data_IF_252064892463
#
_entry.id   IF_252064892463
#
_cell.length_a   1.000
_cell.length_b   1.000
_cell.length_c   1.000
_cell.angle_alpha   90.00
_cell.angle_beta   90.00
_cell.angle_gamma   90.00
#
_symmetry.space_group_name_H-M   'P 1'
#
loop_
_entity.id
_entity.type
_entity.pdbx_description
1 polymer ?
#
# COMPACT_ATOMS: atom_id res chain seq x y z
N UNK A 1 -4.21 -41.73 -41.86
CA UNK A 1 -4.15 -41.90 -40.14
C UNK A 1 -3.19 -41.61 -39.64
N UNK A 2 -2.93 -40.44 -39.23
CA UNK A 2 -3.81 -39.77 -38.57
C UNK A 2 -2.94 -40.95 -37.03
N UNK A 3 -2.13 -39.98 -36.46
CA UNK A 3 -1.96 -39.06 -35.93
C UNK A 3 -1.69 -38.66 -34.57
N UNK A 4 -0.37 -37.86 -34.18
CA UNK A 4 -0.56 -37.17 -32.48
C UNK A 4 0.31 -36.13 -33.22
N UNK A 5 -1.03 -35.06 -32.54
CA UNK A 5 -0.26 -33.61 -32.87
C UNK A 5 0.33 -33.12 -31.13
N UNK A 6 1.60 -32.67 -31.71
CA UNK A 6 2.20 -32.05 -30.44
C UNK A 6 1.51 -31.13 -29.30
N UNK A 7 1.48 -31.52 -28.32
CA UNK A 7 1.07 -30.02 -27.48
C UNK A 7 1.78 -29.06 -27.52
N UNK A 8 0.77 -28.32 -27.78
CA UNK A 8 1.50 -26.86 -27.76
C UNK A 8 1.58 -26.38 -26.11
N UNK A 9 2.84 -26.16 -25.88
CA UNK A 9 3.45 -25.46 -24.45
C UNK A 9 2.04 -24.07 -24.60
N UNK A 10 1.07 -24.00 -24.10
CA UNK A 10 0.15 -22.56 -23.65
C UNK A 10 1.61 -21.53 -23.48
N UNK A 11 2.18 -20.73 -24.10
CA UNK A 11 2.84 -19.52 -24.19
C UNK A 11 2.09 -18.95 -23.34
N UNK A 12 2.06 -18.92 -21.57
CA UNK A 12 1.71 -17.53 -21.22
C UNK A 12 2.15 -16.45 -21.47
N UNK A 13 1.66 -15.96 -22.18
CA UNK A 13 1.71 -14.43 -22.59
C UNK A 13 1.93 -13.71 -21.86
N UNK A 14 3.47 -12.95 -21.27
CA UNK A 14 3.51 -12.40 -20.23
C UNK A 14 3.07 -11.00 -20.58
N UNK A 15 2.18 -9.98 -19.35
CA UNK A 15 1.15 -9.16 -19.82
C UNK A 15 2.01 -8.04 -19.16
N UNK A 16 1.75 -6.56 -19.34
CA UNK A 16 1.68 -5.54 -18.56
C UNK A 16 1.21 -4.41 -18.83
N UNK A 17 0.92 -3.56 -17.96
CA UNK A 17 0.23 -2.54 -17.93
C UNK A 17 0.81 -1.57 -19.09
N UNK A 18 -0.32 -1.22 -19.86
CA UNK A 18 0.13 -0.43 -20.94
C UNK A 18 0.87 1.10 -20.82
N UNK A 19 1.42 1.55 -21.64
CA UNK A 19 2.01 2.86 -21.41
C UNK A 19 1.64 3.90 -22.10
N UNK A 20 1.77 5.21 -21.41
CA UNK A 20 0.66 6.04 -21.93
C UNK A 20 1.33 6.28 -23.56
N UNK A 21 1.06 7.14 -24.58
CA UNK A 21 1.48 7.44 -25.79
C UNK A 21 2.52 8.30 -25.83
N UNK A 22 2.68 9.63 -24.58
CA UNK A 22 3.52 10.66 -24.14
C UNK A 22 4.48 9.81 -23.24
N UNK A 23 4.45 8.44 -23.16
CA UNK A 23 5.13 8.02 -21.57
C UNK A 23 6.93 8.48 -21.33
N UNK A 24 7.37 8.88 -22.67
CA UNK A 24 9.05 9.64 -22.78
C UNK A 24 9.02 10.77 -22.57
N UNK A 25 7.84 11.89 -23.30
CA UNK A 25 7.79 12.99 -22.75
C UNK A 25 7.54 13.34 -21.52
N UNK A 26 6.44 12.92 -21.08
CA UNK A 26 6.05 13.14 -19.70
C UNK A 26 6.93 13.14 -18.56
N UNK A 27 7.50 11.54 -18.56
CA UNK A 27 8.33 11.50 -17.74
C UNK A 27 9.86 12.26 -17.55
N UNK A 28 10.32 12.62 -19.01
CA UNK A 28 11.23 13.62 -18.70
C UNK A 28 10.88 15.30 -18.25
N UNK A 29 9.68 15.53 -18.41
CA UNK A 29 9.19 16.67 -17.74
C UNK A 29 9.00 16.77 -16.47
N UNK A 30 8.31 15.43 -15.85
CA UNK A 30 8.25 14.99 -14.68
C UNK A 30 9.46 14.93 -13.77
N UNK A 31 10.41 14.27 -14.05
CA UNK A 31 11.98 14.18 -13.70
C UNK A 31 12.55 15.57 -13.43
N UNK A 32 12.30 16.26 -14.39
CA UNK A 32 12.89 17.70 -15.28
C UNK A 32 12.19 18.81 -13.48
N UNK A 33 10.75 18.93 -13.46
CA UNK A 33 10.18 19.79 -12.43
C UNK A 33 10.72 19.37 -11.16
N UNK A 34 10.87 18.04 -10.44
CA UNK A 34 11.30 17.47 -9.44
C UNK A 34 12.78 17.78 -9.00
N UNK A 35 13.41 18.07 -9.99
CA UNK A 35 15.31 18.41 -9.73
C UNK A 35 15.24 19.64 -8.71
N UNK A 36 15.93 19.57 -7.61
CA UNK A 36 16.38 20.80 -6.80
C UNK A 36 17.01 21.29 -7.65
N UNK A 37 16.70 22.58 -7.74
CA UNK A 37 17.18 24.07 -8.64
C UNK A 37 18.41 24.48 -7.46
N UNK A 38 19.56 25.15 -7.68
CA UNK A 38 20.13 26.08 -6.54
C UNK A 38 18.46 27.39 -6.67
N UNK A 39 18.41 27.45 -5.22
CA UNK A 39 18.20 29.24 -5.24
C UNK A 39 18.99 30.09 -4.67
N UNK A 40 19.59 31.20 -5.52
CA UNK A 40 20.46 32.01 -5.15
C UNK A 40 21.96 31.32 -5.04
N UNK A 41 23.13 31.69 -3.74
CA UNK A 41 23.88 31.06 -3.65
C UNK A 41 24.28 29.87 -2.45
N UNK A 42 22.73 29.61 -1.89
CA UNK A 42 22.91 28.18 -1.41
C UNK A 42 22.00 27.04 -2.50
N UNK A 43 23.05 25.68 -1.43
CA UNK A 43 22.96 24.38 -2.63
C UNK A 43 23.53 24.07 -3.71
N UNK A 44 23.46 22.78 -4.11
CA UNK A 44 24.12 21.93 -5.24
C UNK A 44 22.86 21.68 -6.19
N UNK A 45 23.00 21.96 -7.36
CA UNK A 45 22.17 21.98 -8.14
C UNK A 45 22.30 20.34 -8.52
N UNK A 46 21.06 20.04 -8.57
CA UNK A 46 20.94 18.05 -9.08
C UNK A 46 20.77 18.20 -10.67
N UNK A 47 21.37 17.47 -11.18
CA UNK A 47 21.04 16.92 -11.88
C UNK A 47 20.71 15.72 -12.51
N UNK A 48 19.91 15.63 -13.78
CA UNK A 48 19.67 14.16 -14.15
C UNK A 48 20.57 13.60 -14.42
N UNK A 49 21.05 12.51 -14.24
CA UNK A 49 22.46 11.47 -14.88
C UNK A 49 21.59 10.89 -15.66
N UNK A 50 20.88 9.33 -15.25
CA UNK A 50 19.84 8.69 -16.27
C UNK A 50 18.80 8.75 -15.83
N UNK A 51 18.04 8.08 -16.56
CA UNK A 51 16.45 7.52 -16.69
C UNK A 51 16.34 6.39 -17.18
N UNK A 52 16.30 4.90 -16.37
CA UNK A 52 16.38 3.66 -17.08
C UNK A 52 14.68 3.45 -16.77
N UNK A 53 14.39 2.40 -17.84
CA UNK A 53 13.14 2.02 -18.05
C UNK A 53 13.40 0.40 -17.58
N UNK A 54 12.14 0.01 -16.78
CA UNK A 54 11.77 -1.22 -15.95
C UNK A 54 10.59 -1.87 -15.80
N UNK A 55 10.15 -3.06 -15.76
CA UNK A 55 9.14 -3.37 -14.91
C UNK A 55 9.31 -4.30 -14.18
N UNK A 56 8.50 -3.54 -12.72
CA UNK A 56 8.21 -4.51 -11.62
C UNK A 56 7.39 -5.54 -11.71
N UNK A 57 7.14 -6.97 -11.25
CA UNK A 57 6.32 -8.05 -11.31
C UNK A 57 5.76 -8.08 -10.27
N UNK A 58 4.48 -7.67 -10.54
CA UNK A 58 3.12 -8.01 -9.53
C UNK A 58 2.45 -8.65 -9.80
N UNK A 59 2.41 -9.50 -8.54
CA UNK A 59 1.83 -11.02 -8.08
C UNK A 59 0.03 -10.27 -8.02
N UNK A 60 -0.34 -10.60 -9.19
CA UNK A 60 -2.36 -10.57 -8.78
C UNK A 60 -2.73 -11.47 -8.04
N UNK A 61 -3.48 -11.01 -6.85
CA UNK A 61 -4.32 -11.96 -6.23
C UNK A 61 -5.67 -11.31 -6.08
N UNK A 62 -6.87 -12.30 -5.88
CA UNK A 62 -7.95 -12.23 -5.55
C UNK A 62 -8.75 -12.46 -3.93
N UNK A 63 -8.86 -11.59 -3.59
CA UNK A 63 -9.10 -11.92 -2.20
C UNK A 63 -10.38 -11.90 -1.95
N UNK A 64 -10.99 -12.89 -0.78
CA UNK A 64 -12.17 -13.01 -0.98
C UNK A 64 -12.46 -13.20 0.89
N UNK A 65 -13.47 -11.79 1.14
CA UNK A 65 -13.84 -11.87 2.61
C UNK A 65 -15.33 -12.71 2.90
N UNK A 66 -15.35 -13.78 3.48
CA UNK A 66 -16.61 -13.66 3.87
C UNK A 66 -17.21 -13.13 5.97
N UNK A 67 -18.00 -12.25 5.20
CA UNK A 67 -18.66 -11.57 6.49
C UNK A 67 -20.29 -12.06 7.00
N UNK A 68 -20.21 -12.40 8.08
CA UNK A 68 -21.53 -12.34 8.55
C UNK A 68 -22.42 -10.96 9.06
N UNK A 69 -23.58 -10.99 8.09
CA UNK A 69 -23.98 -9.87 8.63
C UNK A 69 -25.47 -10.26 9.04
N UNK A 70 -25.93 -9.09 10.20
CA UNK A 70 -27.56 -9.04 10.45
C UNK A 70 -28.24 -8.28 10.04
N UNK A 71 -28.93 -8.88 9.58
CA UNK A 71 -30.18 -8.10 8.71
C UNK A 71 -31.55 -8.32 9.40
N UNK A 72 -31.68 -7.57 10.21
CA UNK A 72 -32.89 -7.12 10.90
C UNK A 72 -33.19 -6.53 12.21
N UNK A 73 -34.11 -5.88 12.38
CA UNK A 73 -34.12 -5.79 14.20
C UNK A 73 -35.59 -6.73 14.72
N UNK A 74 -36.24 -8.18 13.82
CA UNK A 74 -36.94 -8.53 14.54
C UNK A 74 -36.82 -10.18 13.97
N UNK A 75 -35.75 -10.61 13.04
CA UNK A 75 -35.57 -12.34 12.56
C UNK A 75 -33.91 -12.06 12.43
N UNK A 76 -33.02 -12.73 13.30
CA UNK A 76 -31.64 -13.57 13.22
C UNK A 76 -31.28 -13.80 11.85
N UNK A 77 -31.88 -13.80 10.98
CA UNK A 77 -31.41 -14.30 9.74
C UNK A 77 -30.03 -13.95 9.50
N UNK A 78 -29.18 -15.03 9.70
CA UNK A 78 -27.59 -14.59 9.48
C UNK A 78 -27.50 -14.42 7.73
N UNK A 79 -26.88 -13.48 7.10
CA UNK A 79 -26.56 -13.72 5.76
C UNK A 79 -25.04 -13.35 6.01
N UNK A 80 -24.48 -15.11 5.31
CA UNK A 80 -22.59 -14.81 4.72
C UNK A 80 -23.04 -13.84 3.25
N UNK A 81 -22.29 -12.43 3.88
CA UNK A 81 -22.02 -11.83 2.59
C UNK A 81 -20.55 -12.38 2.03
N UNK A 82 -20.10 -12.71 0.73
CA UNK A 82 -19.09 -12.66 0.30
C UNK A 82 -18.63 -11.74 -1.15
N UNK A 83 -17.32 -11.03 -0.05
CA UNK A 83 -16.76 -10.03 -0.80
C UNK A 83 -15.68 -10.48 -1.61
N UNK A 84 -15.58 -9.53 -2.86
CA UNK A 84 -13.56 -10.49 -3.04
C UNK A 84 -13.41 -8.69 -3.72
N UNK A 85 -12.25 -8.87 -3.58
CA UNK A 85 -11.32 -7.61 -4.74
C UNK A 85 -9.69 -8.30 -5.59
N UNK A 86 -9.57 -7.29 -6.25
CA UNK A 86 -8.33 -7.67 -6.53
C UNK A 86 -7.20 -6.82 -6.06
N UNK A 87 -6.07 -7.49 -6.07
CA UNK A 87 -4.92 -6.77 -5.29
C UNK A 87 -3.66 -6.98 -6.36
N UNK A 88 -3.04 -5.82 -6.30
CA UNK A 88 -1.15 -5.93 -6.80
C UNK A 88 -0.47 -5.58 -6.15
N UNK A 89 0.30 -6.97 -5.67
CA UNK A 89 1.49 -6.57 -4.89
C UNK A 89 2.82 -6.57 -5.83
N UNK A 90 3.58 -5.70 -5.72
CA UNK A 90 4.80 -5.55 -6.09
C UNK A 90 5.76 -7.03 -5.43
N UNK A 91 6.48 -7.78 -6.30
CA UNK A 91 6.60 -8.87 -5.65
C UNK A 91 8.58 -8.60 -5.82
N UNK A 92 9.27 -7.76 -6.07
CA UNK A 92 10.51 -7.55 -6.10
C UNK A 92 10.90 -6.44 -4.29
N UNK A 93 9.96 -6.04 -4.10
CA UNK A 93 9.74 -5.50 -2.62
C UNK A 93 8.82 -5.66 -1.54
N UNK A 94 7.44 -6.24 -2.12
CA UNK A 94 6.64 -6.88 -1.28
C UNK A 94 5.49 -5.19 -0.77
N UNK A 95 5.71 -4.32 -1.91
CA UNK A 95 4.36 -3.25 -1.90
C UNK A 95 3.36 -3.02 -2.17
N UNK A 96 2.23 -2.72 -1.91
CA UNK A 96 0.75 -3.30 -2.10
C UNK A 96 0.19 -1.97 -3.12
N UNK A 97 -0.19 -2.00 -3.99
CA UNK A 97 -0.35 -1.31 -5.62
C UNK A 97 -1.77 -0.68 -4.92
N UNK A 98 -2.26 0.62 -5.23
CA UNK A 98 -3.76 1.05 -5.21
C UNK A 98 -3.42 2.03 -6.09
N UNK A 99 -4.65 2.82 -6.54
CA UNK A 99 -4.90 4.11 -6.88
C UNK A 99 -5.29 5.10 -6.47
N UNK A 100 -4.74 6.26 -6.08
CA UNK A 100 -5.16 7.08 -5.61
C UNK A 100 -6.15 7.67 -6.14
N UNK A 101 -7.34 8.57 -5.38
CA UNK A 101 -8.96 8.85 -5.90
C UNK A 101 -8.23 10.41 -5.67
N UNK A 102 -7.82 11.16 -7.09
CA UNK A 102 -8.24 12.71 -6.40
C UNK A 102 -9.75 13.00 -6.11
N UNK A 103 -9.55 14.70 -6.39
CA UNK A 103 -11.21 15.38 -6.30
C UNK A 103 -11.86 14.75 -7.62
N UNK A 104 -13.02 14.49 -6.55
CA UNK A 104 -14.05 14.52 -7.51
C UNK A 104 -14.20 12.58 -7.90
N UNK A 105 -13.29 11.87 -7.07
CA UNK A 105 -12.81 10.68 -7.14
C UNK A 105 -12.77 10.01 -8.53
N UNK A 106 -11.67 10.79 -9.31
CA UNK A 106 -11.03 10.01 -10.46
C UNK A 106 -9.78 10.02 -10.73
N UNK A 107 -9.55 8.82 -11.02
CA UNK A 107 -8.05 8.52 -10.71
C UNK A 107 -6.74 9.58 -10.83
N UNK A 108 -6.28 9.87 -9.85
CA UNK A 108 -4.54 10.76 -10.38
C UNK A 108 -3.31 10.13 -10.10
N UNK A 109 -3.47 9.09 -10.02
CA UNK A 109 -2.00 8.25 -10.01
C UNK A 109 -1.70 6.89 -9.45
N UNK A 110 -0.89 6.33 -9.09
CA UNK A 110 -0.67 5.30 -8.52
C UNK A 110 0.05 5.52 -6.92
N UNK A 111 -0.40 5.12 -5.99
CA UNK A 111 0.00 4.74 -4.64
C UNK A 111 0.83 3.57 -4.17
N UNK A 112 1.61 3.72 -3.38
CA UNK A 112 2.45 1.91 -3.37
C UNK A 112 2.41 1.88 -1.73
N UNK A 113 1.74 1.16 -0.92
CA UNK A 113 2.08 0.57 0.47
C UNK A 113 3.20 0.12 1.09
N UNK A 114 3.95 0.39 1.74
CA UNK A 114 5.22 -0.51 2.73
C UNK A 114 4.41 -1.63 3.82
N UNK A 115 3.17 -1.59 3.95
CA UNK A 115 2.58 -2.23 4.82
C UNK A 115 2.87 -4.02 4.64
N UNK A 116 2.75 -4.34 3.43
CA UNK A 116 2.93 -6.17 3.90
C UNK A 116 4.41 -6.33 4.32
N UNK A 117 5.60 -5.48 3.59
CA UNK A 117 7.03 -5.36 4.45
C UNK A 117 6.73 -4.84 6.00
N UNK A 118 6.08 -4.18 6.14
CA UNK A 118 5.45 -3.41 7.63
C UNK A 118 5.08 -4.95 8.15
N UNK A 119 4.53 -5.44 7.80
CA UNK A 119 4.10 -6.94 8.29
C UNK A 119 5.24 -7.85 8.65
N UNK A 120 5.76 -8.18 7.47
CA UNK A 120 6.63 -9.31 7.64
C UNK A 120 7.63 -9.01 8.33
N UNK A 121 8.07 -7.64 8.71
CA UNK A 121 9.30 -7.46 9.72
C UNK A 121 8.72 -7.19 11.01
N UNK A 122 7.44 -7.46 11.20
CA UNK A 122 6.86 -7.43 12.90
C UNK A 122 6.59 -8.76 13.82
N UNK A 123 6.98 -8.68 14.71
CA UNK A 123 6.93 -10.16 15.87
C UNK A 123 5.67 -10.50 15.59
N UNK A 124 5.05 -11.75 15.47
CA UNK A 124 4.12 -11.98 15.20
C UNK A 124 2.95 -11.16 16.49
N UNK A 125 3.02 -11.21 17.42
CA UNK A 125 1.90 -10.68 18.46
C UNK A 125 2.30 -9.06 18.07
N UNK A 126 3.06 -8.27 17.82
CA UNK A 126 2.97 -7.06 17.46
C UNK A 126 2.04 -6.66 16.44
N UNK A 127 2.16 -7.94 15.20
CA UNK A 127 1.80 -7.78 13.79
C UNK A 127 -0.06 -7.96 13.92
N UNK A 128 -0.48 -8.83 14.73
CA UNK A 128 -1.68 -9.13 15.45
C UNK A 128 -2.53 -7.80 16.28
N UNK A 129 -1.69 -6.89 16.97
CA UNK A 129 -2.31 -6.41 17.71
C UNK A 129 -2.25 -4.62 16.65
N UNK A 130 -1.44 -4.36 15.57
CA UNK A 130 -1.46 -3.88 14.64
C UNK A 130 -2.92 -3.91 13.86
N UNK A 131 -3.17 -4.98 13.20
CA UNK A 131 -4.08 -5.46 12.54
C UNK A 131 -5.92 -5.46 13.13
N UNK A 132 -5.34 -5.81 14.25
CA UNK A 132 -6.41 -5.53 15.36
C UNK A 132 -7.16 -3.75 15.51
N UNK A 133 -5.82 -2.66 15.46
CA UNK A 133 -5.83 -1.70 15.32
C UNK A 133 -6.28 -1.25 14.42
N UNK A 134 -6.24 -1.11 12.90
CA UNK A 134 -6.54 -1.08 11.74
C UNK A 134 -7.68 -1.54 11.40
N UNK A 135 -8.25 -2.83 11.78
CA UNK A 135 -9.77 -3.24 11.51
C UNK A 135 -11.02 -2.71 12.71
N UNK A 136 -10.48 -2.08 13.75
CA UNK A 136 -11.70 -1.94 15.07
C UNK A 136 -11.25 -0.30 15.50
N UNK A 137 -10.00 0.46 15.00
CA UNK A 137 -9.94 1.96 14.84
C UNK A 137 -8.81 2.08 15.77
N UNK A 138 -9.48 2.11 17.03
CA UNK A 138 -8.87 2.44 18.14
C UNK A 138 -9.41 1.77 19.61
N UNK A 139 -8.58 1.59 20.17
CA UNK A 139 -8.46 1.14 21.60
C UNK A 139 -8.51 1.87 23.17
N UNK A 140 -9.20 1.63 24.18
CA UNK A 140 -8.26 2.50 25.38
C UNK A 140 -6.98 2.15 26.24
N UNK A 141 -6.10 3.11 26.37
CA UNK A 141 -5.09 2.83 26.75
C UNK A 141 -5.11 1.54 28.11
N UNK A 142 -5.79 1.81 29.03
CA UNK A 142 -6.03 1.02 29.77
C UNK A 142 -6.18 -1.07 29.22
N UNK A 143 -6.75 -0.90 28.27
CA UNK A 143 -7.12 -2.61 27.81
C UNK A 143 -5.86 -3.25 27.19
N UNK A 144 -4.62 -2.27 27.01
CA UNK A 144 -3.61 -2.76 26.47
C UNK A 144 -2.34 -3.10 27.39
N UNK A 145 -2.67 -2.32 28.80
CA UNK A 145 -1.80 -3.09 30.13
C UNK A 145 -1.67 -3.93 30.51
N UNK A 146 -1.80 -5.45 29.93
CA UNK A 146 -1.28 -6.47 30.18
C UNK A 146 0.20 -6.86 29.83
N UNK A 147 0.95 -7.09 30.28
CA UNK A 147 2.32 -7.68 30.35
C UNK A 147 2.34 -7.53 28.47
N UNK A 148 1.85 -8.52 27.85
CA UNK A 148 1.88 -9.22 26.54
C UNK A 148 1.80 -7.82 25.41
N UNK A 149 0.81 -7.25 25.67
CA UNK A 149 0.22 -5.94 24.91
C UNK A 149 0.78 -4.83 24.63
N UNK A 150 1.43 -4.57 26.53
CA UNK A 150 2.18 -3.75 26.86
C UNK A 150 3.60 -3.18 25.80
N UNK A 151 4.27 -4.43 25.52
CA UNK A 151 5.92 -4.54 24.94
C UNK A 151 5.24 -4.52 23.57
N UNK A 152 4.26 -5.65 22.99
CA UNK A 152 4.15 -4.57 21.36
C UNK A 152 3.46 -3.55 21.63
N UNK A 153 2.25 -3.01 21.89
CA UNK A 153 2.82 -1.84 21.98
C UNK A 153 3.56 -0.42 22.29
N UNK A 154 5.18 -0.71 22.97
CA UNK A 154 5.70 0.56 23.23
C UNK A 154 6.36 0.14 21.75
N UNK A 155 6.63 -1.25 21.40
CA UNK A 155 7.13 -1.60 19.78
C UNK A 155 6.73 -0.92 19.14
N UNK A 156 5.07 -1.16 18.59
CA UNK A 156 4.70 -0.08 17.57
C UNK A 156 4.49 1.12 17.70
N UNK A 157 4.63 1.44 18.73
CA UNK A 157 4.98 3.24 18.95
C UNK A 157 6.02 3.53 18.55
N UNK A 158 7.04 2.84 19.45
CA UNK A 158 8.73 2.99 18.81
C UNK A 158 8.90 2.97 16.84
N UNK A 159 7.97 2.59 16.55
CA UNK A 159 8.21 2.52 14.69
C UNK A 159 7.45 3.33 14.57
N UNK A 160 6.67 4.34 14.98
CA UNK A 160 5.72 5.24 14.62
C UNK A 160 4.59 4.81 13.89
N UNK A 161 4.02 3.46 14.24
CA UNK A 161 2.76 2.52 13.48
C UNK A 161 1.81 2.74 14.13
N UNK A 162 1.75 3.59 15.47
CA UNK A 162 0.70 3.82 16.34
C UNK A 162 1.12 5.14 17.48
N UNK A 163 -0.31 5.62 17.49
CA UNK A 163 -0.29 6.56 17.98
C UNK A 163 -1.56 6.59 19.71
N UNK A 164 -1.41 7.62 20.59
CA UNK A 164 -1.89 7.71 21.28
C UNK A 164 -2.71 9.13 21.94
N UNK A 165 -3.89 9.21 21.58
CA UNK A 165 -4.70 10.32 21.61
C UNK A 165 -5.85 10.88 22.95
N UNK A 166 -6.09 11.82 23.17
CA UNK A 166 -7.37 11.96 24.21
C UNK A 166 -8.21 12.23 23.16
N UNK A 167 -9.73 12.69 23.88
CA UNK A 167 -10.87 12.47 22.79
C UNK A 167 -11.04 14.17 23.32
N UNK A 168 -11.39 14.97 21.76
CA UNK A 168 -11.46 16.17 22.38
C UNK A 168 -12.56 16.33 23.10
N UNK A 169 -13.92 15.49 22.66
CA UNK A 169 -14.90 15.79 23.57
C UNK A 169 -14.92 15.13 24.87
N UNK A 170 -13.52 14.86 25.19
CA UNK A 170 -13.47 14.79 26.96
C UNK A 170 -12.28 15.84 27.19
N UNK A 171 -11.86 16.02 26.35
CA UNK A 171 -10.89 17.68 26.88
C UNK A 171 -12.26 18.96 26.81
N UNK A 172 -13.05 18.99 25.74
CA UNK A 172 -13.85 19.97 26.28
C UNK A 172 -15.13 19.79 27.46
N UNK A 173 -15.44 18.77 27.82
CA UNK A 173 -16.03 18.20 29.06
C UNK A 173 -15.19 18.39 30.37
N UNK A 174 -13.64 18.29 30.52
CA UNK A 174 -13.27 18.89 31.45
C UNK A 174 -13.13 20.39 31.63
N UNK A 175 -13.31 20.67 30.70
CA UNK A 175 -13.12 22.46 30.54
C UNK A 175 -14.43 22.74 31.36
N UNK A 176 -15.36 22.24 30.71
CA UNK A 176 -16.57 22.93 31.43
C UNK A 176 -17.20 22.06 32.51
N UNK A 177 -16.47 21.54 33.28
CA UNK A 177 -16.80 20.55 34.97
C UNK A 177 -15.73 21.17 35.62
N UNK A 178 -15.40 22.09 35.78
CA UNK A 178 -15.03 23.08 36.66
C UNK A 178 -16.08 23.25 37.70
N UNK A 179 -17.63 23.26 37.98
CA UNK A 179 -18.22 23.57 39.01
C UNK A 179 -18.95 22.71 39.57
N UNK A 180 -18.91 21.28 39.02
CA UNK A 180 -19.56 20.07 40.32
C UNK A 180 -19.25 19.07 40.03
N UNK A 181 -18.68 18.77 41.19
CA UNK A 181 -18.44 17.97 42.09
C UNK A 181 -17.05 17.16 42.05
N UNK A 182 -16.40 16.85 43.32
CA UNK A 182 -15.25 16.08 43.65
C UNK A 182 -15.39 14.52 42.91
N UNK A 183 -14.80 14.33 41.65
CA UNK A 183 -14.46 13.29 40.99
C UNK A 183 -13.83 13.35 39.46
N UNK A 184 -12.30 14.20 39.29
CA UNK A 184 -11.83 14.31 38.24
C UNK A 184 -12.23 13.05 37.09
N UNK A 185 -13.09 13.29 36.03
CA UNK A 185 -12.88 12.14 34.73
C UNK A 185 -11.28 12.05 34.52
N UNK A 186 -10.87 10.70 34.98
CA UNK A 186 -9.64 10.44 34.28
C UNK A 186 -9.80 10.19 32.68
N UNK A 187 -9.04 11.25 32.40
CA UNK A 187 -8.87 11.53 30.96
C UNK A 187 -8.44 10.09 30.19
N UNK A 188 -9.43 9.77 29.07
CA UNK A 188 -9.40 8.32 28.65
C UNK A 188 -8.02 8.52 27.56
N UNK A 189 -7.08 7.76 27.68
CA UNK A 189 -6.12 7.74 26.71
C UNK A 189 -6.28 6.61 25.63
N UNK A 190 -6.83 6.92 24.37
CA UNK A 190 -7.09 6.11 23.35
C UNK A 190 -5.96 5.42 22.93
N UNK A 191 -5.60 4.65 21.89
CA UNK A 191 -4.60 4.15 20.66
C UNK A 191 -4.66 3.95 19.84
N UNK A 192 -4.58 4.15 18.24
CA UNK A 192 -4.86 3.99 17.03
C UNK A 192 -3.91 3.72 16.32
N UNK A 193 -4.01 3.53 15.18
CA UNK A 193 -3.30 2.95 13.84
C UNK A 193 -3.31 3.92 13.61
N UNK A 194 -1.50 4.26 12.90
CA UNK A 194 -1.61 5.42 11.91
C UNK A 194 -1.26 5.29 10.99
N UNK A 195 -1.50 4.06 10.14
CA UNK A 195 -1.42 3.47 9.06
C UNK A 195 -2.41 3.75 8.32
N UNK A 196 -2.65 4.36 7.30
CA UNK A 196 -3.66 4.38 6.30
C UNK A 196 -3.52 4.09 4.79
N UNK A 197 -4.34 2.53 4.62
CA UNK A 197 -4.21 2.35 3.38
C UNK A 197 -6.17 2.03 3.28
N UNK A 198 -6.61 2.34 1.77
CA UNK A 198 -8.21 2.18 1.42
C UNK A 198 -9.04 0.89 2.35
N UNK A 199 -10.15 0.75 2.37
CA UNK A 199 -10.64 -0.11 2.93
C UNK A 199 -10.50 -1.28 2.06
N UNK A 200 -10.80 -2.57 2.58
CA UNK A 200 -10.75 -3.63 1.79
C UNK A 200 -11.75 -3.19 0.17
N UNK A 201 -12.97 -3.33 0.75
CA UNK A 201 -13.76 -2.77 -0.45
C UNK A 201 -13.33 -1.99 -1.70
N UNK A 202 -12.39 -1.32 -1.27
CA UNK A 202 -12.22 0.19 -2.22
C UNK A 202 -11.35 -0.61 -3.42
N UNK A 203 -12.64 -0.06 -4.79
CA UNK A 203 -12.18 -0.96 -6.10
C UNK A 203 -10.57 -0.38 -6.73
N UNK A 204 -10.42 0.90 -5.77
CA UNK A 204 -8.60 1.28 -5.76
C UNK A 204 -7.60 0.65 -5.70
N UNK A 205 -8.04 -0.61 -5.47
CA UNK A 205 -7.08 -1.77 -5.42
C UNK A 205 -6.77 -2.54 -6.59
N UNK A 206 -8.41 -2.69 -7.69
CA UNK A 206 -8.00 -3.08 -8.91
C UNK A 206 -7.42 -2.39 -9.35
N UNK A 207 -6.24 -2.56 -10.31
CA UNK A 207 -5.63 -1.55 -10.64
C UNK A 207 -6.12 -1.93 -12.53
N UNK A 208 -6.98 -3.33 -12.64
CA UNK A 208 -7.37 -3.30 -14.01
C UNK A 208 -8.49 -2.85 -14.47
N UNK A 209 -9.30 -2.10 -13.15
CA UNK A 209 -10.39 -1.58 -13.76
C UNK A 209 -9.77 0.55 -13.90
N UNK A 210 -9.01 0.66 -13.94
CA UNK A 210 -8.10 1.97 -14.55
C UNK A 210 -7.23 1.59 -14.91
N UNK A 211 -6.32 0.69 -15.38
CA UNK A 211 -5.66 1.06 -16.64
C UNK A 211 -5.75 -0.04 -17.90
N UNK A 212 -5.16 0.53 -18.77
CA UNK A 212 -4.81 -0.92 -19.73
C UNK A 212 -4.22 -1.37 -19.81
N UNK A 213 -4.17 -3.07 -20.28
CA UNK A 213 -2.81 -4.02 -20.01
C UNK A 213 -2.85 -4.00 -21.47
N UNK A 214 -1.51 -4.33 -21.67
CA UNK A 214 -0.67 -4.39 -23.30
C UNK A 214 0.74 -5.34 -23.07
N UNK A 215 1.45 -5.60 -24.08
CA UNK A 215 2.63 -6.51 -24.19
C UNK A 215 3.45 -5.96 -23.74
N UNK A 216 4.29 -6.73 -23.50
CA UNK A 216 5.63 -6.89 -22.85
C UNK A 216 6.44 -5.92 -23.93
N UNK A 217 7.38 -4.88 -23.41
CA UNK A 217 8.51 -4.49 -24.10
C UNK A 217 9.88 -4.64 -23.66
N UNK A 218 10.40 -5.68 -24.60
CA UNK A 218 11.55 -6.26 -24.68
C UNK A 218 12.53 -5.18 -24.34
N UNK A 219 12.41 -4.17 -24.02
CA UNK A 219 13.78 -2.77 -23.92
C UNK A 219 13.95 -2.48 -23.19
N UNK A 220 12.98 -2.69 -21.92
CA UNK A 220 12.80 -3.09 -20.20
C UNK A 220 13.36 -3.72 -19.82
N UNK A 221 13.73 -3.81 -18.59
CA UNK A 221 14.61 -4.48 -17.66
C UNK A 221 13.38 -5.04 -16.78
N UNK A 222 13.30 -6.14 -16.51
CA UNK A 222 12.29 -6.81 -15.81
C UNK A 222 13.30 -7.03 -14.12
N UNK A 223 12.66 -6.19 -13.20
CA UNK A 223 13.19 -6.34 -11.92
C UNK A 223 13.48 -8.02 -11.41
N UNK A 224 14.05 -8.17 -10.57
CA UNK A 224 13.83 -9.62 -9.93
C UNK A 224 12.40 -10.16 -9.35
N UNK A 225 12.11 -11.41 -8.86
CA UNK A 225 11.22 -11.78 -8.11
C UNK A 225 12.49 -12.16 -6.72
N UNK A 226 11.60 -11.18 -5.84
CA UNK A 226 12.30 -11.22 -4.32
C UNK A 226 11.43 -12.29 -3.15
N UNK A 227 10.18 -11.65 -3.55
CA UNK A 227 9.69 -12.57 -2.74
C UNK A 227 8.39 -13.33 -3.34
N UNK A 228 7.93 -14.74 -2.64
CA UNK A 228 7.29 -15.56 -3.32
C UNK A 228 5.89 -15.17 -3.43
N UNK A 229 4.86 -15.74 -4.30
CA UNK A 229 3.60 -15.69 -4.03
C UNK A 229 2.71 -16.40 -2.91
N UNK A 230 3.68 -17.09 -2.27
CA UNK A 230 2.81 -17.72 -1.00
C UNK A 230 2.99 -16.99 -0.19
N UNK A 231 4.20 -16.21 0.24
CA UNK A 231 4.14 -15.30 1.41
C UNK A 231 3.58 -13.72 1.00
N UNK A 232 3.05 -13.42 0.07
CA UNK A 232 2.21 -12.29 -0.68
C UNK A 232 0.89 -12.27 0.06
N UNK A 233 0.89 -13.97 -0.56
CA UNK A 233 -0.63 -14.35 -0.50
C UNK A 233 -0.90 -14.18 1.41
N UNK A 234 -0.41 -15.07 2.22
CA UNK A 234 -0.08 -15.01 3.35
C UNK A 234 -0.59 -13.62 4.17
N UNK A 235 0.23 -12.86 3.75
CA UNK A 235 0.31 -10.77 4.57
C UNK A 235 -1.00 -10.38 3.67
N UNK A 236 -1.85 -11.05 2.69
CA UNK A 236 -2.69 -10.13 2.61
C UNK A 236 -4.18 -11.13 3.18
N UNK A 237 -4.18 -12.04 3.31
CA UNK A 237 -5.02 -12.97 4.00
C UNK A 237 -4.91 -12.44 5.32
N UNK A 238 -3.81 -12.21 6.21
CA UNK A 238 -3.64 -11.39 7.31
C UNK A 238 -3.97 -10.09 7.49
N UNK A 239 -4.15 -9.35 6.64
CA UNK A 239 -4.01 -7.85 6.44
C UNK A 239 -5.55 -7.92 5.88
N UNK A 240 -6.57 -8.82 5.18
CA UNK A 240 -7.66 -8.46 5.35
C UNK A 240 -8.47 -9.13 5.56
N UNK A 241 -8.53 -10.03 6.23
CA UNK A 241 -8.99 -11.45 7.02
C UNK A 241 -9.58 -11.86 6.10
N UNK A 242 -9.48 -12.66 4.99
CA UNK A 242 -9.71 -12.96 3.46
C UNK A 242 -8.86 -14.53 3.10
N UNK A 243 -9.46 -15.35 2.03
CA UNK A 243 -8.40 -15.86 1.38
C UNK A 243 -8.03 -15.23 -0.01
N UNK A 244 -6.96 -15.59 0.18
CA UNK A 244 -6.15 -15.02 -0.89
C UNK A 244 -5.80 -16.07 -1.85
N UNK A 245 -5.92 -16.10 -3.10
CA UNK A 245 -6.32 -17.03 -4.68
C UNK A 245 -4.95 -15.88 -5.44
N UNK A 246 -3.86 -16.47 -5.83
CA UNK A 246 -2.71 -16.35 -7.14
C UNK A 246 -3.76 -16.24 -8.36
N UNK A 247 -3.20 -15.07 -9.34
CA UNK A 247 -3.69 -15.46 -10.43
C UNK A 247 -2.88 -15.20 -11.63
N UNK A 248 -1.67 -15.11 -10.72
CA UNK A 248 -0.76 -14.80 -12.10
C UNK A 248 -0.09 -13.40 -11.89
N UNK A 249 1.02 -12.92 -12.57
CA UNK A 249 2.08 -11.89 -12.80
C UNK A 249 1.58 -10.90 -13.78
N UNK A 250 1.93 -9.98 -13.26
CA UNK A 250 1.70 -8.57 -14.72
C UNK A 250 2.50 -7.76 -14.11
N UNK A 251 3.37 -7.25 -15.49
CA UNK A 251 4.14 -6.16 -15.36
C UNK A 251 3.84 -4.99 -14.84
N UNK A 252 4.55 -4.12 -14.28
CA UNK A 252 4.37 -2.65 -14.44
C UNK A 252 5.50 -1.73 -14.84
N UNK A 253 5.13 -1.55 -15.73
CA UNK A 253 6.35 -0.46 -16.32
C UNK A 253 6.13 0.98 -15.57
N UNK A 254 8.02 1.44 -15.27
CA UNK A 254 8.41 2.44 -14.53
C UNK A 254 9.72 2.46 -14.91
N UNK A 255 9.24 4.42 -15.11
CA UNK A 255 10.51 4.63 -15.05
C UNK A 255 11.63 5.22 -13.81
N UNK A 256 12.90 4.85 -13.78
CA UNK A 256 13.96 5.29 -12.62
C UNK A 256 14.67 6.23 -12.96
N UNK A 257 14.97 7.29 -12.12
CA UNK A 257 15.87 8.76 -12.18
C UNK A 257 16.63 8.86 -11.45
N UNK A 258 17.83 8.53 -11.88
CA UNK A 258 18.87 8.55 -11.14
C UNK A 258 19.73 10.19 -10.92
N UNK A 259 19.65 11.35 -9.93
CA UNK A 259 19.91 12.12 -9.60
C UNK A 259 21.22 12.50 -8.90
N UNK A 260 22.29 13.31 -10.03
CA UNK A 260 23.86 13.84 -8.96
C UNK A 260 23.95 14.90 -8.64
N UNK A 261 24.26 14.99 -7.40
CA UNK A 261 24.26 16.45 -6.28
C UNK A 261 25.10 16.71 -5.89
N UNK A 262 26.22 18.26 -6.34
CA UNK A 262 27.24 18.05 -5.59
C UNK A 262 28.94 18.08 -6.58
N UNK A 263 29.54 18.83 -6.22
CA UNK A 263 30.86 18.71 -6.60
C UNK A 263 32.20 18.12 -6.15
N UNK A 264 32.93 17.09 -7.01
CA UNK A 264 33.83 16.13 -6.74
C UNK A 264 33.82 15.28 -6.00
N UNK A 265 34.21 16.03 -4.73
CA UNK A 265 34.68 15.20 -3.63
C UNK A 265 33.10 14.98 -2.44
N UNK A 266 32.08 15.10 -3.06
CA UNK A 266 30.75 14.89 -2.30
C UNK A 266 29.92 14.91 -3.31
N UNK A 267 29.65 13.45 -3.90
CA UNK A 267 28.52 13.36 -4.89
C UNK A 267 27.73 12.86 -3.54
N UNK A 268 26.12 13.25 -3.64
CA UNK A 268 25.08 13.01 -3.37
C UNK A 268 23.99 11.95 -4.21
N UNK A 269 23.53 10.93 -4.64
CA UNK A 269 22.55 10.16 -5.59
C UNK A 269 21.19 10.14 -4.61
N UNK A 270 20.42 10.72 -5.35
CA UNK A 270 19.11 10.30 -5.38
C UNK A 270 17.98 10.00 -6.18
N UNK A 271 17.55 8.95 -6.47
CA UNK A 271 16.33 8.53 -7.27
C UNK A 271 14.99 8.96 -7.00
N UNK A 272 13.84 8.75 -7.96
CA UNK A 272 12.56 8.82 -8.07
C UNK A 272 12.24 8.06 -9.60
N UNK A 273 11.06 8.14 -8.85
CA UNK A 273 10.32 6.89 -9.83
C UNK A 273 9.02 7.33 -10.20
N UNK A 274 8.25 7.33 -11.80
CA UNK A 274 7.75 7.52 -12.42
C UNK A 274 6.80 6.23 -13.14
N UNK A 275 5.68 6.05 -13.10
CA UNK A 275 4.39 5.20 -13.46
C UNK A 275 4.02 6.18 -14.43
N UNK A 276 4.53 5.73 -16.08
CA UNK A 276 4.11 6.16 -17.44
C UNK A 276 2.36 5.76 -17.99
N UNK A 277 1.79 5.57 -16.98
CA UNK A 277 0.75 4.49 -17.59
C UNK A 277 -0.33 4.85 -18.56
N UNK A 278 -1.30 4.26 -19.43
CA UNK A 278 -2.09 4.19 -20.26
C UNK A 278 -3.41 4.30 -19.16
N UNK A 279 -4.03 5.66 -18.55
CA UNK A 279 -5.80 5.40 -17.70
C UNK A 279 -6.73 4.81 -18.89
N UNK A 280 -7.44 4.35 -18.57
CA UNK A 280 -9.27 4.22 -18.98
C UNK A 280 -9.73 5.26 -19.30
#
# INVERSE_FOLDING_TARGET
>A
MSGDQLEGEEETSESAFALAETADEDARRYFESRRKKKILMFGSEERIDQITKRYTPLGRFRVIKKEETKTGLVFKDKTLVRKENTFYVDLARLELFYIRKGMLGRASGIERSDILQILDDLPKEARDLLLDLMEFGSVTYEQLCNDLDEKQRILLMQRGLIESYTSRSEELMSLASDEASYGYPRERVYVRSKVHIPKFEDRCYDLASFLREGPINGSYTKDSIEFSTEEASELLEELFLGEAVFEGIIYMPYYLCRYLSGTGKSTSERYDVYFPLQFL
#
